data_IF_442817268828
#
_entry.id   IF_442817268828
#
_cell.length_a   1.000
_cell.length_b   1.000
_cell.length_c   1.000
_cell.angle_alpha   90.00
_cell.angle_beta   90.00
_cell.angle_gamma   90.00
#
_symmetry.space_group_name_H-M   'P 1'
#
loop_
_entity.id
_entity.type
_entity.pdbx_description
1 polymer ?
#
# COMPACT_ATOMS: atom_id res chain seq x y z
N UNK A 1 -4.04 -30.62 24.83
CA UNK A 1 -3.57 -29.25 24.15
C UNK A 1 -4.75 -29.19 22.92
N UNK A 2 -5.66 -28.06 23.12
CA UNK A 2 -6.43 -27.93 22.17
C UNK A 2 -5.64 -27.03 21.11
N UNK A 3 -6.19 -28.09 19.73
CA UNK A 3 -5.24 -27.58 18.48
C UNK A 3 -6.09 -25.98 17.99
N UNK A 4 -5.00 -25.77 17.49
CA UNK A 4 -5.42 -24.31 16.62
C UNK A 4 -6.58 -24.48 16.24
N UNK A 5 -7.39 -24.18 15.88
CA UNK A 5 -8.58 -24.06 14.59
C UNK A 5 -7.38 -22.93 13.63
N UNK A 6 -7.28 -23.16 12.28
CA UNK A 6 -6.78 -22.82 10.91
C UNK A 6 -8.29 -21.59 10.98
N UNK A 7 -8.00 -20.62 10.63
CA UNK A 7 -8.66 -19.18 10.10
C UNK A 7 -9.15 -19.82 8.55
N UNK A 8 -8.63 -20.29 7.53
CA UNK A 8 -9.62 -20.94 6.58
C UNK A 8 -10.63 -22.09 7.00
N UNK A 9 -10.39 -23.03 7.58
CA UNK A 9 -11.14 -24.24 8.30
C UNK A 9 -12.34 -23.21 8.93
N UNK A 10 -12.49 -21.76 9.58
CA UNK A 10 -13.87 -21.22 10.20
C UNK A 10 -14.64 -20.99 8.99
N UNK A 11 -15.79 -21.04 9.09
CA UNK A 11 -17.05 -20.40 8.37
C UNK A 11 -17.74 -19.72 9.43
N UNK A 12 -18.70 -18.71 8.06
CA UNK A 12 -19.96 -18.35 8.86
C UNK A 12 -20.63 -18.53 9.42
N UNK A 13 -21.32 -18.62 10.83
CA UNK A 13 -21.83 -19.57 11.38
C UNK A 13 -22.33 -20.63 12.27
N UNK A 14 -20.63 -20.65 12.14
CA UNK A 14 -19.91 -21.25 13.10
C UNK A 14 -19.81 -20.66 14.82
N UNK A 15 -20.49 -21.43 15.39
CA UNK A 15 -20.94 -21.31 16.69
C UNK A 15 -20.08 -22.28 17.99
N UNK A 16 -19.87 -21.56 18.99
CA UNK A 16 -19.29 -22.61 19.99
C UNK A 16 -19.64 -21.46 21.38
N UNK A 17 -19.95 -22.64 22.54
CA UNK A 17 -21.10 -22.07 24.04
C UNK A 17 -19.64 -22.97 25.08
N UNK A 18 -20.25 -21.91 25.75
CA UNK A 18 -20.08 -22.04 27.23
C UNK A 18 -21.06 -22.31 28.15
N UNK A 19 -21.04 -22.93 28.82
CA UNK A 19 -22.69 -23.27 29.80
C UNK A 19 -21.24 -23.04 31.39
N UNK A 20 -22.16 -21.97 32.57
CA UNK A 20 -21.47 -21.87 33.76
C UNK A 20 -22.30 -21.40 34.81
N UNK A 21 -22.77 -22.13 35.99
CA UNK A 21 -23.29 -21.48 37.24
C UNK A 21 -22.73 -20.42 37.78
N UNK A 22 -23.54 -19.49 38.21
CA UNK A 22 -22.42 -18.11 38.96
C UNK A 22 -22.84 -19.06 40.34
N UNK A 23 -22.01 -18.76 40.90
CA UNK A 23 -21.74 -19.50 42.75
C UNK A 23 -21.04 -17.79 43.54
N UNK A 24 -21.49 -17.89 44.83
CA UNK A 24 -20.82 -16.91 45.69
C UNK A 24 -19.17 -16.74 45.69
N UNK A 25 -18.38 -18.00 45.38
CA UNK A 25 -17.42 -17.52 45.05
C UNK A 25 -16.72 -16.87 43.75
N UNK A 26 -17.40 -17.15 42.60
CA UNK A 26 -17.13 -16.41 41.69
C UNK A 26 -17.35 -14.79 41.92
N UNK A 27 -18.25 -14.47 42.82
CA UNK A 27 -18.67 -12.32 43.12
C UNK A 27 -17.59 -12.57 43.80
N UNK A 28 -17.31 -13.37 44.87
CA UNK A 28 -16.22 -13.19 45.68
C UNK A 28 -14.68 -12.57 44.98
N UNK A 29 -14.20 -13.91 44.10
CA UNK A 29 -12.97 -13.39 43.01
C UNK A 29 -13.27 -12.01 42.42
N UNK A 30 -14.31 -12.02 41.66
CA UNK A 30 -14.33 -10.78 40.80
C UNK A 30 -14.12 -9.44 41.86
N UNK A 31 -15.06 -9.56 42.93
CA UNK A 31 -14.70 -8.34 43.70
C UNK A 31 -13.24 -8.08 44.26
N UNK A 32 -12.58 -9.18 44.73
CA UNK A 32 -10.89 -9.45 44.94
C UNK A 32 -10.20 -9.14 43.88
N UNK A 33 -10.67 -9.04 42.53
CA UNK A 33 -9.55 -8.75 41.21
C UNK A 33 -10.24 -7.47 41.02
N UNK A 34 -10.74 -7.18 40.88
CA UNK A 34 -11.79 -5.54 40.73
C UNK A 34 -12.00 -4.36 41.24
N UNK A 35 -11.98 -4.55 42.44
CA UNK A 35 -12.17 -4.18 43.81
C UNK A 35 -13.69 -3.64 43.73
N UNK A 36 -14.79 -3.70 42.92
CA UNK A 36 -15.72 -3.49 42.54
C UNK A 36 -16.73 -4.41 43.98
N UNK A 37 -17.44 -3.68 44.99
CA UNK A 37 -17.62 -4.38 46.46
C UNK A 37 -18.67 -3.37 46.22
N UNK A 38 -19.51 -3.06 45.45
CA UNK A 38 -20.67 -2.02 45.15
C UNK A 38 -22.12 -3.22 46.12
N UNK A 39 -22.44 -2.39 47.28
CA UNK A 39 -23.78 -3.53 48.23
C UNK A 39 -24.54 -4.14 47.15
N UNK A 40 -25.02 -3.52 46.21
CA UNK A 40 -26.12 -4.39 45.07
C UNK A 40 -25.18 -5.81 44.68
N UNK A 41 -23.94 -5.99 45.32
CA UNK A 41 -23.81 -7.31 44.29
C UNK A 41 -23.19 -8.14 45.77
N UNK A 42 -23.02 -7.27 46.57
CA UNK A 42 -22.03 -8.15 47.47
C UNK A 42 -23.25 -7.72 48.95
N UNK A 43 -23.89 -7.05 49.19
CA UNK A 43 -24.87 -6.65 50.57
C UNK A 43 -26.46 -7.28 50.22
N UNK A 44 -26.96 -8.89 50.64
CA UNK A 44 -28.35 -9.14 50.86
C UNK A 44 -29.15 -8.17 51.09
N UNK A 45 -28.75 -7.39 52.13
CA UNK A 45 -29.61 -6.41 53.12
C UNK A 45 -30.02 -5.43 52.34
N UNK A 46 -29.15 -4.64 51.55
CA UNK A 46 -29.14 -3.44 50.59
C UNK A 46 -29.61 -3.98 49.38
N UNK A 47 -29.63 -4.95 48.74
CA UNK A 47 -30.31 -5.97 47.61
C UNK A 47 -31.74 -5.85 47.35
N UNK A 48 -32.08 -6.06 48.65
CA UNK A 48 -33.77 -6.11 49.00
C UNK A 48 -33.86 -5.07 49.06
N UNK A 49 -33.80 -4.22 49.58
CA UNK A 49 -34.50 -2.61 49.80
C UNK A 49 -34.43 -1.93 48.34
N UNK A 50 -33.61 -2.28 47.14
CA UNK A 50 -33.50 -2.28 45.85
C UNK A 50 -34.83 -2.43 44.88
N UNK A 51 -35.11 -2.17 43.66
CA UNK A 51 -36.23 -2.60 42.95
C UNK A 51 -35.80 -4.14 42.83
N UNK A 52 -34.48 -4.63 42.15
CA UNK A 52 -33.91 -5.67 42.31
C UNK A 52 -34.58 -6.91 43.23
N UNK A 53 -34.53 -6.37 44.84
CA UNK A 53 -35.49 -7.28 45.29
C UNK A 53 -33.90 -8.55 45.73
N UNK A 54 -33.17 -8.62 45.29
CA UNK A 54 -32.19 -9.79 45.56
C UNK A 54 -30.91 -8.65 44.97
N UNK A 55 -29.30 -9.45 45.70
CA UNK A 55 -27.96 -9.93 45.07
C UNK A 55 -28.07 -9.67 43.15
N UNK A 56 -28.16 -8.45 42.57
CA UNK A 56 -27.41 -8.12 41.22
C UNK A 56 -26.05 -9.02 40.88
N UNK A 57 -25.82 -9.95 39.96
CA UNK A 57 -24.04 -10.32 39.55
C UNK A 57 -23.82 -9.21 38.93
N UNK A 58 -22.34 -8.82 39.12
CA UNK A 58 -21.72 -7.73 38.00
C UNK A 58 -21.97 -8.23 36.51
N UNK A 59 -22.38 -7.03 35.78
CA UNK A 59 -22.85 -7.69 34.65
C UNK A 59 -21.44 -8.18 33.85
N UNK A 60 -19.92 -7.19 34.19
CA UNK A 60 -18.71 -7.67 33.62
C UNK A 60 -18.36 -9.19 33.98
N UNK A 61 -18.82 -9.37 35.17
CA UNK A 61 -18.47 -11.15 35.64
C UNK A 61 -18.90 -11.89 34.22
N UNK A 62 -20.38 -11.41 34.37
CA UNK A 62 -21.04 -12.69 33.24
C UNK A 62 -20.45 -12.60 32.06
N UNK A 63 -20.04 -10.94 31.94
CA UNK A 63 -19.24 -10.63 30.09
C UNK A 63 -17.97 -11.61 30.16
N UNK A 64 -17.63 -11.22 30.96
CA UNK A 64 -16.13 -12.56 31.27
C UNK A 64 -15.58 -13.24 30.62
N UNK A 65 -16.81 -14.48 30.60
CA UNK A 65 -17.01 -15.69 29.98
C UNK A 65 -16.82 -15.33 28.12
N UNK A 66 -17.55 -14.66 27.62
CA UNK A 66 -17.45 -14.57 26.41
C UNK A 66 -15.55 -14.61 25.80
N UNK A 67 -14.70 -13.65 27.37
CA UNK A 67 -13.23 -14.04 26.91
C UNK A 67 -12.99 -15.49 26.77
N UNK A 68 -13.41 -16.65 27.71
CA UNK A 68 -13.05 -18.04 27.27
C UNK A 68 -13.96 -18.42 26.46
N UNK A 69 -15.05 -18.17 25.80
CA UNK A 69 -14.96 -18.93 24.73
C UNK A 69 -14.53 -18.43 23.69
N UNK A 70 -14.09 -17.13 23.43
CA UNK A 70 -13.33 -16.18 22.31
C UNK A 70 -11.54 -17.07 22.56
N UNK A 71 -10.82 -16.91 23.26
CA UNK A 71 -9.81 -17.63 23.97
C UNK A 71 -9.83 -19.09 23.71
N UNK A 72 -10.44 -19.72 24.12
CA UNK A 72 -10.02 -21.42 24.58
C UNK A 72 -10.92 -22.19 23.18
N UNK A 73 -12.00 -21.47 22.55
CA UNK A 73 -13.39 -22.21 21.74
C UNK A 73 -13.63 -21.93 20.15
N UNK A 74 -13.76 -20.50 20.04
CA UNK A 74 -13.92 -19.32 18.77
C UNK A 74 -13.69 -18.56 18.67
N UNK A 75 -12.40 -18.12 17.76
CA UNK A 75 -11.72 -19.18 17.08
C UNK A 75 -10.78 -20.04 17.77
N UNK A 76 -10.20 -19.52 19.72
CA UNK A 76 -9.62 -20.31 20.33
C UNK A 76 -7.86 -19.69 20.16
N UNK A 77 -7.16 -20.53 20.80
CA UNK A 77 -5.67 -20.35 20.59
C UNK A 77 -5.11 -19.62 19.46
N UNK A 78 -4.08 -18.07 20.28
CA UNK A 78 -3.96 -17.62 18.74
C UNK A 78 -5.13 -16.30 19.06
N UNK A 79 -6.48 -15.88 19.70
CA UNK A 79 -7.26 -15.31 18.73
C UNK A 79 -6.72 -13.83 19.95
N UNK A 80 -6.94 -12.56 19.21
CA UNK A 80 -6.57 -11.11 19.86
C UNK A 80 -7.84 -10.57 19.91
N UNK A 81 -8.29 -10.27 20.75
CA UNK A 81 -10.26 -9.52 20.84
C UNK A 81 -9.86 -8.22 20.74
N UNK A 82 -10.20 -7.60 19.93
CA UNK A 82 -10.04 -5.95 19.09
C UNK A 82 -11.20 -5.08 19.71
N UNK A 83 -12.32 -5.29 19.78
CA UNK A 83 -13.37 -4.52 20.06
C UNK A 83 -14.55 -5.75 20.63
N UNK A 84 -15.44 -5.15 21.27
CA UNK A 84 -16.66 -5.59 21.75
C UNK A 84 -17.54 -4.29 22.51
N UNK A 85 -18.90 -4.48 21.68
CA UNK A 85 -20.12 -4.01 22.26
C UNK A 85 -20.71 -4.89 23.17
N UNK A 86 -21.31 -4.43 24.86
CA UNK A 86 -22.32 -5.26 25.31
C UNK A 86 -23.02 -4.54 25.64
N UNK A 87 -24.64 -5.19 25.77
CA UNK A 87 -26.26 -4.27 26.12
C UNK A 87 -26.66 -5.62 27.13
N UNK A 88 -26.88 -5.11 28.14
CA UNK A 88 -27.18 -5.66 30.17
C UNK A 88 -28.91 -5.31 29.64
N UNK A 89 -29.39 -6.82 29.37
CA UNK A 89 -30.80 -6.93 29.39
C UNK A 89 -31.41 -7.29 30.19
N UNK A 90 -30.82 -8.14 31.19
CA UNK A 90 -31.54 -8.81 32.61
C UNK A 90 -30.71 -8.78 33.51
N UNK A 91 -31.30 -9.03 34.51
CA UNK A 91 -30.32 -8.94 35.83
C UNK A 91 -29.72 -10.38 36.01
N UNK A 92 -28.66 -11.18 36.04
CA UNK A 92 -28.18 -12.31 36.25
C UNK A 92 -28.27 -12.64 38.01
N UNK A 93 -28.80 -13.51 38.67
CA UNK A 93 -28.68 -13.81 39.95
C UNK A 93 -27.42 -14.79 40.31
N UNK A 94 -27.26 -14.90 41.43
CA UNK A 94 -26.57 -16.05 42.12
C UNK A 94 -27.09 -17.50 42.02
N UNK A 95 -26.83 -18.11 41.40
CA UNK A 95 -27.33 -19.40 41.14
C UNK A 95 -27.67 -19.77 39.68
N UNK A 96 -27.77 -18.44 38.66
CA UNK A 96 -28.44 -18.78 37.51
C UNK A 96 -27.46 -19.78 36.82
N UNK A 97 -27.73 -20.36 35.68
CA UNK A 97 -26.88 -21.15 34.71
C UNK A 97 -26.81 -20.41 33.12
N UNK A 98 -25.81 -19.97 33.04
CA UNK A 98 -25.78 -18.79 32.09
C UNK A 98 -24.62 -19.54 31.01
N UNK A 99 -25.49 -19.77 29.47
CA UNK A 99 -25.24 -20.08 28.21
C UNK A 99 -24.46 -18.91 27.55
N UNK A 100 -23.18 -19.02 27.49
CA UNK A 100 -22.38 -17.97 26.60
C UNK A 100 -22.55 -18.74 25.33
N UNK A 101 -22.51 -17.78 24.03
CA UNK A 101 -22.58 -18.13 22.76
C UNK A 101 -21.82 -17.21 21.93
N UNK A 102 -21.26 -17.70 21.31
CA UNK A 102 -20.04 -16.43 20.23
C UNK A 102 -20.38 -17.54 18.78
N UNK A 103 -20.99 -16.39 17.73
CA UNK A 103 -20.81 -17.21 16.71
C UNK A 103 -20.52 -16.12 15.29
N UNK A 104 -19.72 -16.77 14.43
CA UNK A 104 -19.40 -16.32 13.70
C UNK A 104 -19.83 -15.69 12.67
N UNK A 105 -20.10 -13.81 12.48
CA UNK A 105 -21.23 -13.54 11.86
C UNK A 105 -20.14 -12.90 9.72
N UNK A 106 -19.47 -12.67 10.30
CA UNK A 106 -18.75 -11.91 9.00
C UNK A 106 -16.61 -12.42 9.45
N UNK A 107 -16.17 -12.74 8.20
CA UNK A 107 -14.40 -13.12 7.92
C UNK A 107 -14.60 -12.04 6.75
N UNK A 108 -13.58 -11.52 7.38
CA UNK A 108 -12.35 -10.54 6.58
C UNK A 108 -11.40 -10.97 6.24
N UNK A 109 -11.27 -11.77 5.44
CA UNK A 109 -9.69 -12.57 4.96
C UNK A 109 -8.80 -11.58 4.65
N UNK A 110 -8.11 -10.45 4.28
CA UNK A 110 -7.28 -9.40 4.04
C UNK A 110 -6.59 -9.34 5.67
N UNK A 111 -7.46 -9.20 6.22
CA UNK A 111 -6.80 -8.91 7.82
C UNK A 111 -6.87 -10.06 8.55
N UNK A 112 -7.43 -11.27 8.31
CA UNK A 112 -7.51 -12.66 9.50
C UNK A 112 -8.31 -12.55 10.77
N UNK A 113 -9.71 -11.52 10.33
CA UNK A 113 -10.55 -10.79 11.04
C UNK A 113 -11.65 -11.33 10.91
N UNK A 114 -12.64 -12.05 12.36
CA UNK A 114 -13.87 -12.35 12.27
C UNK A 114 -14.50 -11.61 12.92
N UNK A 115 -15.93 -11.14 12.36
CA UNK A 115 -16.58 -10.25 13.41
C UNK A 115 -17.48 -11.61 14.36
N UNK A 116 -18.08 -11.26 15.27
CA UNK A 116 -18.58 -12.40 16.13
C UNK A 116 -20.27 -11.44 16.57
N UNK A 117 -21.12 -12.01 16.97
CA UNK A 117 -22.69 -12.24 18.05
C UNK A 117 -21.69 -12.85 18.89
N UNK A 118 -22.04 -12.03 20.27
CA UNK A 118 -22.26 -12.47 21.22
C UNK A 118 -23.57 -12.38 22.06
N UNK A 119 -23.33 -13.78 23.06
CA UNK A 119 -25.03 -13.73 23.36
C UNK A 119 -24.78 -14.25 24.46
N UNK A 120 -25.37 -13.92 25.68
CA UNK A 120 -25.59 -15.14 26.39
C UNK A 120 -26.95 -15.01 27.49
N UNK A 121 -27.48 -16.26 27.98
CA UNK A 121 -28.71 -16.56 27.77
C UNK A 121 -28.53 -17.08 29.36
N UNK A 122 -29.59 -17.17 30.04
CA UNK A 122 -30.42 -17.49 31.16
C UNK A 122 -30.55 -19.52 31.11
N UNK A 123 -30.91 -20.32 32.33
CA UNK A 123 -31.79 -21.35 31.95
C UNK A 123 -32.85 -21.33 32.04
N UNK A 124 -33.58 -19.64 31.72
CA UNK A 124 -34.91 -19.92 31.15
C UNK A 124 -35.04 -19.49 29.57
N UNK A 125 -33.69 -19.97 29.16
CA UNK A 125 -33.50 -19.70 27.46
C UNK A 125 -33.64 -17.78 27.24
N UNK A 126 -33.53 -16.63 28.41
CA UNK A 126 -34.29 -15.31 28.32
C UNK A 126 -32.11 -15.10 28.23
N UNK A 127 -32.27 -13.99 27.24
CA UNK A 127 -31.24 -13.44 27.02
C UNK A 127 -30.99 -12.35 27.86
N UNK A 128 -29.75 -12.76 28.62
CA UNK A 128 -29.33 -11.80 30.04
C UNK A 128 -28.05 -10.47 29.01
N UNK A 129 -27.17 -10.93 28.34
CA UNK A 129 -26.39 -9.75 27.42
C UNK A 129 -26.37 -10.55 26.21
N UNK A 130 -26.29 -9.38 25.15
CA UNK A 130 -25.99 -9.61 23.96
C UNK A 130 -24.83 -8.72 23.37
N UNK A 131 -24.10 -8.53 22.32
CA UNK A 131 -23.40 -7.81 22.14
C UNK A 131 -22.44 -8.43 20.38
N UNK A 132 -21.70 -7.50 20.07
CA UNK A 132 -20.43 -7.68 19.01
C UNK A 132 -19.39 -7.36 18.83
N UNK A 133 -18.33 -8.80 19.05
CA UNK A 133 -17.31 -8.38 18.84
C UNK A 133 -15.96 -8.43 17.69
N UNK A 134 -15.09 -8.01 17.99
CA UNK A 134 -14.04 -8.14 16.66
C UNK A 134 -12.86 -8.95 17.35
N UNK A 135 -12.41 -10.33 16.42
CA UNK A 135 -11.37 -10.77 16.28
C UNK A 135 -10.43 -11.07 15.78
N UNK A 136 -9.08 -10.48 15.89
CA UNK A 136 -8.40 -10.73 15.22
C UNK A 136 -7.60 -12.61 15.27
N UNK A 137 -7.33 -13.04 14.25
CA UNK A 137 -6.43 -14.75 13.99
C UNK A 137 -4.96 -13.98 14.28
N UNK A 138 -4.10 -14.32 15.22
CA UNK A 138 -2.69 -14.01 15.03
C UNK A 138 -2.31 -15.38 14.69
N UNK A 139 -1.89 -15.60 13.28
CA UNK A 139 -1.62 -16.55 12.60
C UNK A 139 -0.11 -17.64 13.73
N UNK A 140 0.01 -19.16 13.35
CA UNK A 140 0.80 -19.43 13.92
C UNK A 140 1.80 -19.57 14.27
N UNK A 141 2.50 -19.35 15.46
CA UNK A 141 3.91 -18.94 15.83
C UNK A 141 5.02 -19.61 15.21
N UNK A 142 4.59 -20.65 14.26
CA UNK A 142 5.56 -21.29 13.12
C UNK A 142 5.99 -20.76 12.06
N UNK A 143 4.53 -20.34 11.48
CA UNK A 143 4.86 -19.50 10.46
C UNK A 143 5.52 -17.50 10.51
N UNK A 144 5.29 -16.95 11.78
CA UNK A 144 6.09 -16.15 12.16
C UNK A 144 7.77 -16.07 12.73
N UNK A 145 8.04 -17.54 12.69
CA UNK A 145 9.53 -17.69 12.45
C UNK A 145 10.53 -17.99 11.04
N UNK A 146 9.64 -18.15 10.16
CA UNK A 146 10.00 -18.08 8.70
C UNK A 146 9.60 -16.26 8.65
N UNK A 147 10.33 -15.61 9.01
CA UNK A 147 10.84 -14.13 8.16
C UNK A 147 10.72 -14.43 6.97
N UNK A 148 10.20 -14.18 5.86
CA UNK A 148 10.25 -14.46 4.41
C UNK A 148 11.90 -13.65 4.38
N UNK A 149 13.08 -14.55 4.02
CA UNK A 149 14.22 -13.83 3.37
C UNK A 149 13.73 -12.50 3.23
N UNK A 150 14.15 -11.28 3.85
CA UNK A 150 13.65 -10.26 3.01
C UNK A 150 13.73 -10.53 0.95
N UNK A 151 12.82 -10.10 0.40
CA UNK A 151 12.07 -10.63 -0.33
C UNK A 151 13.05 -9.48 -1.48
N UNK A 152 13.96 -10.10 -2.20
CA UNK A 152 15.35 -9.28 -3.22
C UNK A 152 14.90 -8.90 -4.23
N UNK A 153 15.22 -7.64 -4.34
CA UNK A 153 14.48 -6.90 -5.43
C UNK A 153 15.20 -7.33 -6.74
N UNK A 154 14.77 -7.74 -7.93
CA UNK A 154 15.49 -8.53 -8.57
C UNK A 154 16.26 -7.09 -9.42
N UNK A 155 17.33 -7.29 -10.04
CA UNK A 155 18.35 -6.25 -10.73
C UNK A 155 17.72 -5.95 -12.39
N UNK A 156 16.61 -6.32 -12.81
CA UNK A 156 16.44 -6.17 -14.06
C UNK A 156 15.33 -4.84 -13.97
N UNK A 157 15.87 -3.76 -14.57
CA UNK A 157 14.85 -2.48 -14.72
C UNK A 157 14.78 -2.07 -16.02
N UNK A 158 13.48 -1.38 -16.33
CA UNK A 158 12.67 -1.73 -17.64
C UNK A 158 12.76 0.14 -17.52
N UNK A 159 13.40 0.96 -18.67
CA UNK A 159 13.19 2.42 -18.65
C UNK A 159 12.90 3.21 -20.54
N UNK A 160 11.61 3.65 -19.97
CA UNK A 160 10.68 4.06 -20.71
C UNK A 160 11.14 5.16 -21.41
N UNK A 161 11.00 5.54 -22.99
CA UNK A 161 11.71 6.53 -23.08
C UNK A 161 13.18 6.52 -22.82
N UNK A 162 13.85 5.41 -22.87
CA UNK A 162 15.21 5.65 -21.97
C UNK A 162 17.07 5.89 -23.05
N UNK A 163 16.46 6.27 -24.28
CA UNK A 163 17.22 6.57 -25.51
C UNK A 163 17.15 8.35 -25.04
N UNK A 164 16.30 8.98 -24.62
CA UNK A 164 16.25 10.28 -24.07
C UNK A 164 17.10 10.86 -22.71
N UNK A 165 17.47 12.10 -23.29
CA UNK A 165 18.25 12.75 -22.17
C UNK A 165 18.41 12.74 -20.60
N UNK A 166 17.07 12.10 -19.92
CA UNK A 166 16.91 12.19 -18.99
C UNK A 166 16.90 10.26 -18.42
N UNK A 167 16.17 9.77 -19.43
CA UNK A 167 16.12 8.30 -19.66
C UNK A 167 17.67 7.83 -20.06
N UNK A 168 18.52 8.09 -20.64
CA UNK A 168 19.83 7.81 -20.64
C UNK A 168 20.70 7.84 -19.83
N UNK A 169 20.58 8.91 -18.76
CA UNK A 169 21.28 8.83 -17.46
C UNK A 169 21.16 8.42 -16.44
N UNK A 170 19.32 7.56 -16.30
CA UNK A 170 18.88 6.68 -15.38
C UNK A 170 19.48 5.29 -15.99
N UNK A 171 19.29 5.03 -17.16
CA UNK A 171 19.92 3.89 -17.64
C UNK A 171 21.27 3.52 -17.35
N UNK A 172 22.43 4.77 -17.49
CA UNK A 172 23.75 4.67 -17.12
C UNK A 172 23.69 4.50 -15.54
N UNK A 173 23.13 5.29 -15.01
CA UNK A 173 23.31 4.92 -13.31
C UNK A 173 22.94 3.83 -13.03
N UNK A 174 21.41 3.36 -12.96
CA UNK A 174 20.80 2.26 -12.63
C UNK A 174 22.19 0.67 -13.24
N UNK A 175 22.79 0.99 -14.66
CA UNK A 175 23.85 -0.19 -14.81
C UNK A 175 24.67 -0.08 -13.33
N UNK A 176 25.61 1.26 -13.25
CA UNK A 176 26.84 1.33 -12.61
C UNK A 176 25.97 0.64 -11.36
N UNK A 177 24.90 0.69 -10.98
CA UNK A 177 24.60 0.33 -9.50
C UNK A 177 24.17 -1.29 -9.52
N UNK A 178 24.47 -2.13 -10.81
CA UNK A 178 24.56 -3.61 -11.14
C UNK A 178 23.37 -3.99 -11.80
N UNK A 179 22.18 -2.90 -12.37
CA UNK A 179 21.38 -3.70 -12.81
C UNK A 179 21.19 -3.63 -14.09
N UNK A 180 20.49 -5.29 -14.66
CA UNK A 180 20.08 -5.34 -16.27
C UNK A 180 19.41 -4.27 -16.76
N UNK A 181 20.07 -3.62 -17.96
CA UNK A 181 18.88 -2.53 -18.32
C UNK A 181 18.29 -2.81 -19.34
N UNK A 182 16.71 -2.51 -19.49
CA UNK A 182 15.85 -2.64 -21.23
C UNK A 182 15.84 -0.98 -21.28
N UNK A 183 15.99 -0.78 -21.90
CA UNK A 183 16.51 0.66 -22.54
C UNK A 183 15.22 0.44 -23.87
N UNK A 184 14.06 0.77 -22.96
CA UNK A 184 12.86 0.95 -24.21
C UNK A 184 12.83 2.79 -25.11
N UNK A 185 12.70 2.22 -26.37
CA UNK A 185 12.69 3.86 -27.31
C UNK A 185 11.39 3.22 -28.27
N UNK A 186 10.80 4.70 -29.08
CA UNK A 186 9.80 4.47 -30.27
C UNK A 186 10.37 4.78 -31.07
N UNK A 187 11.20 5.90 -31.63
CA UNK A 187 11.81 6.49 -32.94
C UNK A 187 13.29 6.88 -32.74
N UNK A 188 13.69 6.40 -31.85
CA UNK A 188 15.45 6.99 -31.39
C UNK A 188 16.21 5.53 -31.25
N UNK A 189 16.23 4.92 -32.79
CA UNK A 189 16.85 3.79 -32.58
C UNK A 189 18.20 3.34 -32.49
N UNK A 190 18.81 4.70 -33.59
CA UNK A 190 20.62 4.64 -33.27
C UNK A 190 20.99 4.66 -31.83
N UNK A 191 20.27 6.00 -30.89
CA UNK A 191 20.44 6.27 -29.96
C UNK A 191 20.60 5.47 -28.78
N UNK A 192 19.46 4.65 -28.91
CA UNK A 192 18.73 3.18 -28.48
C UNK A 192 20.04 2.37 -28.12
N UNK A 193 20.36 1.96 -29.42
CA UNK A 193 21.65 0.71 -29.90
C UNK A 193 23.02 1.06 -29.49
N UNK A 194 23.46 2.42 -29.79
CA UNK A 194 24.85 2.97 -29.24
C UNK A 194 25.01 3.16 -27.67
N UNK A 195 23.70 3.74 -26.85
CA UNK A 195 23.64 3.19 -25.58
C UNK A 195 23.73 2.06 -24.96
N UNK A 196 23.43 1.26 -25.62
CA UNK A 196 23.26 -0.26 -25.31
C UNK A 196 24.65 -0.91 -25.92
N UNK A 197 25.31 -0.68 -26.31
CA UNK A 197 26.83 -0.63 -27.01
C UNK A 197 27.56 -0.60 -25.88
N UNK A 198 27.25 0.62 -25.85
CA UNK A 198 28.45 1.59 -24.33
C UNK A 198 28.32 0.60 -23.22
N UNK A 199 26.95 0.33 -22.62
CA UNK A 199 27.09 -0.31 -21.49
C UNK A 199 27.04 -2.01 -21.66
N UNK A 200 27.24 -2.29 -22.76
CA UNK A 200 27.24 -4.02 -22.81
C UNK A 200 29.01 -4.03 -22.61
N UNK A 201 29.86 -3.25 -23.26
CA UNK A 201 31.61 -2.75 -23.12
C UNK A 201 31.67 -2.86 -21.98
N UNK A 202 31.05 -2.27 -21.33
CA UNK A 202 31.24 -2.05 -19.55
C UNK A 202 31.31 -2.88 -18.73
N UNK A 203 30.34 -4.74 -19.22
CA UNK A 203 30.23 -5.60 -18.72
C UNK A 203 28.86 -5.57 -17.88
N UNK A 204 27.94 -4.68 -18.10
CA UNK A 204 26.55 -4.97 -17.82
C UNK A 204 25.85 -5.14 -19.04
N UNK A 205 24.62 -6.20 -18.79
CA UNK A 205 23.67 -6.86 -19.68
C UNK A 205 22.78 -5.50 -19.70
N UNK A 206 22.82 -5.30 -20.74
CA UNK A 206 21.34 -4.44 -21.64
C UNK A 206 21.11 -4.65 -22.76
N UNK A 207 19.82 -4.03 -23.52
CA UNK A 207 19.13 -4.56 -24.27
C UNK A 207 18.19 -3.13 -25.08
N UNK A 208 18.08 -3.04 -25.90
CA UNK A 208 17.12 -1.86 -26.96
C UNK A 208 15.95 -2.71 -26.99
N UNK A 209 14.74 -2.67 -26.91
CA UNK A 209 13.47 -2.87 -27.27
C UNK A 209 12.34 -1.15 -28.11
N UNK A 210 12.47 -1.83 -29.51
CA UNK A 210 11.50 -1.21 -29.78
C UNK A 210 10.14 -1.03 -28.85
N UNK A 211 9.04 -0.39 -28.88
CA UNK A 211 7.85 -0.02 -28.33
C UNK A 211 7.53 0.84 -28.37
N UNK A 212 6.15 0.96 -28.84
CA UNK A 212 5.12 2.22 -28.24
C UNK A 212 4.15 2.08 -27.17
N UNK A 213 4.53 2.39 -26.20
CA UNK A 213 3.82 1.96 -24.73
C UNK A 213 2.60 2.26 -24.91
N UNK A 214 2.08 3.29 -25.18
CA UNK A 214 0.53 3.43 -25.43
C UNK A 214 -0.52 2.45 -26.51
N UNK A 215 0.60 1.65 -26.78
CA UNK A 215 -0.60 0.72 -27.01
C UNK A 215 -0.97 -0.99 -26.72
N UNK A 216 -1.53 -1.54 -25.83
CA UNK A 216 -1.71 -2.45 -24.92
C UNK A 216 -0.87 -3.71 -25.57
N UNK A 217 -0.66 -4.16 -26.60
CA UNK A 217 -0.22 -5.73 -27.49
C UNK A 217 1.94 -5.07 -27.43
N UNK A 218 1.99 -3.66 -27.13
CA UNK A 218 3.23 -3.57 -27.15
C UNK A 218 4.24 -3.45 -26.23
N UNK A 219 2.57 -2.59 -25.23
CA UNK A 219 4.00 -3.18 -23.56
C UNK A 219 3.78 -4.28 -22.86
N UNK A 220 2.86 -5.17 -23.81
CA UNK A 220 3.07 -6.61 -23.13
C UNK A 220 4.16 -7.29 -24.28
N UNK A 221 4.69 -7.15 -25.40
CA UNK A 221 5.85 -7.09 -25.65
C UNK A 221 7.07 -6.86 -25.35
N UNK A 222 7.31 -5.72 -24.87
CA UNK A 222 7.68 -5.14 -23.82
C UNK A 222 8.96 -6.03 -22.54
N UNK A 223 7.43 -6.30 -21.93
CA UNK A 223 7.58 -7.00 -20.48
C UNK A 223 8.40 -8.36 -20.73
N UNK A 224 7.59 -9.15 -22.60
CA UNK A 224 7.63 -10.60 -22.35
C UNK A 224 9.46 -10.48 -23.20
N UNK A 225 9.62 -9.34 -23.59
CA UNK A 225 11.29 -9.08 -24.37
C UNK A 225 12.16 -9.46 -22.87
N UNK A 226 12.11 -8.30 -21.91
CA UNK A 226 12.63 -8.26 -21.22
C UNK A 226 12.91 -9.27 -20.37
N UNK A 227 12.01 -10.32 -19.79
CA UNK A 227 11.84 -11.19 -19.08
C UNK A 227 12.27 -12.29 -19.89
N UNK A 228 12.53 -12.55 -21.03
CA UNK A 228 13.00 -13.70 -21.78
C UNK A 228 14.46 -13.18 -21.65
N UNK A 229 14.70 -11.90 -21.76
CA UNK A 229 16.34 -11.97 -21.54
C UNK A 229 17.30 -11.42 -20.43
N UNK A 230 16.33 -11.52 -19.40
CA UNK A 230 16.83 -10.55 -17.84
C UNK A 230 16.26 -11.86 -16.76
N UNK A 231 14.89 -12.47 -17.15
CA UNK A 231 13.88 -12.60 -16.07
C UNK A 231 13.05 -11.57 -15.31
N UNK A 232 12.79 -12.12 -14.38
CA UNK A 232 11.93 -11.41 -13.54
C UNK A 232 12.47 -9.52 -13.45
N UNK A 233 11.26 -8.99 -13.44
CA UNK A 233 11.34 -7.41 -13.62
C UNK A 233 10.82 -6.78 -11.88
N UNK A 234 12.45 -5.82 -11.55
CA UNK A 234 12.14 -5.69 -10.60
C UNK A 234 12.08 -4.21 -10.21
N UNK A 235 12.15 -3.29 -11.29
CA UNK A 235 12.19 -1.91 -11.49
C UNK A 235 11.45 -1.51 -12.86
N UNK A 236 10.56 -0.55 -12.68
CA UNK A 236 10.06 0.24 -13.94
C UNK A 236 10.44 1.56 -13.61
N UNK A 237 10.89 2.00 -14.63
CA UNK A 237 10.86 3.86 -14.75
C UNK A 237 10.00 4.29 -16.08
N UNK A 238 8.72 4.58 -15.55
CA UNK A 238 7.89 5.35 -16.18
C UNK A 238 8.72 6.93 -17.08
N UNK A 239 9.73 6.54 -17.65
CA UNK A 239 10.33 8.66 -18.34
C UNK A 239 9.77 8.69 -19.54
N UNK A 240 9.24 8.24 -20.40
CA UNK A 240 8.63 8.54 -21.77
C UNK A 240 7.47 9.65 -21.40
N UNK A 241 7.87 10.92 -22.70
CA UNK A 241 7.02 11.97 -22.83
C UNK A 241 7.05 12.59 -24.29
N UNK A 242 6.31 12.39 -24.77
CA UNK A 242 6.03 13.21 -26.11
C UNK A 242 6.88 14.75 -26.42
N UNK A 243 7.17 14.90 -27.28
CA UNK A 243 7.26 16.15 -27.28
C UNK A 243 6.39 17.71 -27.27
N UNK A 244 7.13 18.73 -26.23
CA UNK A 244 5.80 19.70 -25.80
C UNK A 244 6.01 20.47 -27.01
N UNK A 245 4.62 20.36 -27.23
CA UNK A 245 4.15 22.07 -28.38
C UNK A 245 3.17 23.10 -27.69
N UNK A 246 4.05 23.97 -27.21
CA UNK A 246 2.88 24.79 -26.26
C UNK A 246 2.50 25.62 -27.48
N UNK A 247 1.15 25.47 -26.94
CA UNK A 247 0.09 25.99 -27.71
C UNK A 247 -0.65 27.11 -27.10
N UNK A 248 -1.31 28.19 -27.56
CA UNK A 248 -2.79 29.03 -26.78
C UNK A 248 -3.97 28.26 -26.65
N UNK A 249 -4.40 28.28 -25.20
CA UNK A 249 -5.81 27.66 -24.90
C UNK A 249 -6.64 27.48 -26.66
N UNK A 250 -6.86 29.06 -27.28
CA UNK A 250 -7.29 28.91 -28.53
C UNK A 250 -7.35 28.01 -29.69
N UNK A 251 -6.15 27.76 -29.91
CA UNK A 251 -4.99 26.62 -30.23
C UNK A 251 -5.29 25.22 -30.40
N UNK A 252 -5.46 24.60 -28.99
CA UNK A 252 -5.26 23.95 -28.58
C UNK A 252 -6.55 22.78 -28.76
N UNK A 253 -6.09 21.91 -29.39
CA UNK A 253 -7.19 20.82 -29.84
C UNK A 253 -7.20 19.77 -28.54
N UNK A 254 -8.07 18.96 -29.23
CA UNK A 254 -8.13 17.61 -27.99
C UNK A 254 -7.23 16.62 -28.01
N UNK A 255 -6.82 16.55 -29.57
CA UNK A 255 -6.07 15.09 -29.60
C UNK A 255 -4.08 15.73 -29.24
N UNK A 256 -4.32 17.18 -28.94
CA UNK A 256 -2.66 17.53 -28.19
C UNK A 256 -2.58 16.87 -26.67
N UNK A 257 -4.30 17.24 -26.20
CA UNK A 257 -3.82 16.61 -25.00
C UNK A 257 -4.13 14.99 -24.95
N UNK A 258 -4.59 14.60 -25.60
CA UNK A 258 -4.81 12.88 -25.58
C UNK A 258 -3.61 12.51 -25.82
N UNK A 259 -2.49 13.03 -26.69
CA UNK A 259 -1.39 12.71 -26.90
C UNK A 259 -0.55 12.46 -25.86
N UNK A 260 -0.65 13.42 -24.95
CA UNK A 260 -0.04 13.19 -23.72
C UNK A 260 -0.11 12.32 -22.80
N UNK A 261 -1.84 12.08 -22.79
CA UNK A 261 -2.20 11.28 -21.50
C UNK A 261 -2.27 9.90 -22.16
N UNK A 262 -2.12 9.67 -23.39
CA UNK A 262 -2.15 8.29 -23.93
C UNK A 262 -0.32 7.74 -23.72
N UNK A 263 0.62 8.82 -23.85
CA UNK A 263 1.94 8.28 -23.61
C UNK A 263 2.23 8.39 -22.05
N UNK A 264 1.91 9.53 -21.23
CA UNK A 264 2.19 9.43 -19.85
C UNK A 264 1.28 8.45 -19.08
N UNK A 265 -0.22 8.78 -19.17
CA UNK A 265 -1.04 8.11 -18.54
C UNK A 265 -0.99 6.81 -18.53
N UNK A 266 -1.36 6.76 -19.64
CA UNK A 266 -1.94 5.26 -20.39
C UNK A 266 -0.80 3.94 -20.68
N UNK A 267 0.42 4.62 -21.19
CA UNK A 267 1.66 3.60 -20.85
C UNK A 267 2.29 3.36 -19.87
N UNK A 268 2.44 4.66 -18.69
CA UNK A 268 3.07 3.86 -17.78
C UNK A 268 1.40 3.21 -16.51
N UNK A 269 0.72 3.00 -16.39
CA UNK A 269 -0.98 2.52 -16.52
C UNK A 269 -0.49 1.38 -16.82
N UNK A 270 -0.54 0.69 -18.07
CA UNK A 270 -0.28 -0.40 -19.03
C UNK A 270 0.80 -1.50 -18.24
N UNK A 271 2.18 -0.52 -18.55
CA UNK A 271 3.08 -1.03 -18.22
C UNK A 271 3.54 -1.45 -15.95
N UNK A 272 2.91 -0.45 -15.47
CA UNK A 272 2.76 -0.85 -14.17
C UNK A 272 1.94 -1.70 -13.54
N UNK A 273 0.49 -1.65 -14.08
CA UNK A 273 -0.17 -2.72 -14.47
C UNK A 273 0.59 -4.55 -14.36
N UNK A 274 1.21 -4.79 -15.50
CA UNK A 274 1.74 -5.66 -16.40
C UNK A 274 2.93 -6.07 -15.31
N UNK A 275 3.90 -5.29 -14.69
CA UNK A 275 5.40 -5.32 -13.93
C UNK A 275 4.74 -5.55 -12.53
N UNK A 276 3.61 -4.78 -11.74
CA UNK A 276 3.05 -4.89 -10.79
C UNK A 276 2.88 -6.46 -10.12
N UNK A 277 2.04 -6.91 -11.13
CA UNK A 277 1.33 -8.66 -10.89
C UNK A 277 2.54 -9.62 -10.04
N UNK A 278 4.06 -9.55 -11.30
CA UNK A 278 5.19 -10.10 -10.92
C UNK A 278 5.98 -9.78 -9.68
N UNK A 279 5.93 -7.65 -9.48
CA UNK A 279 6.61 -7.65 -8.41
C UNK A 279 5.93 -8.04 -7.43
N UNK A 280 4.50 -8.07 -6.73
CA UNK A 280 3.84 -8.46 -5.92
C UNK A 280 3.91 -10.07 -5.65
N UNK A 281 4.10 -10.87 -6.38
CA UNK A 281 4.07 -11.89 -6.47
C UNK A 281 5.88 -12.26 -5.72
N UNK A 282 6.90 -11.57 -6.21
CA UNK A 282 8.00 -11.59 -5.45
C UNK A 282 8.16 -10.90 -4.23
N UNK A 283 7.26 -9.93 -3.44
CA UNK A 283 7.29 -9.23 -2.10
C UNK A 283 7.86 -8.09 -2.46
N UNK A 284 8.44 -7.60 -3.65
CA UNK A 284 9.22 -6.84 -4.33
C UNK A 284 9.43 -5.91 -5.42
N UNK A 285 9.36 -4.49 -5.27
CA UNK A 285 9.35 -3.81 -6.76
C UNK A 285 9.17 -1.96 -6.43
N UNK A 286 9.91 -1.52 -7.58
CA UNK A 286 10.23 -0.02 -7.46
C UNK A 286 9.22 0.40 -8.86
N UNK A 287 8.74 1.05 -8.91
CA UNK A 287 8.03 1.80 -9.89
C UNK A 287 8.16 3.08 -9.37
N UNK A 288 8.90 4.04 -10.66
CA UNK A 288 9.09 5.21 -10.60
C UNK A 288 8.44 5.95 -11.71
N UNK A 289 7.69 7.23 -11.65
CA UNK A 289 7.10 7.37 -12.68
C UNK A 289 8.44 9.40 -12.52
N UNK A 290 8.34 9.85 -13.88
CA UNK A 290 8.89 11.05 -13.94
C UNK A 290 7.83 12.32 -14.36
N UNK A 291 7.62 12.52 -13.02
CA UNK A 291 6.35 14.00 -13.50
C UNK A 291 7.14 15.58 -14.24
N UNK A 292 6.98 16.22 -12.87
CA UNK A 292 7.64 17.20 -13.49
C UNK A 292 7.18 18.50 -12.47
N UNK A 293 7.88 19.74 -12.32
CA UNK A 293 7.58 20.49 -11.60
C UNK A 293 6.65 21.29 -12.14
N UNK A 294 5.62 21.45 -13.19
CA UNK A 294 4.52 22.00 -13.56
C UNK A 294 3.33 21.43 -13.28
N UNK A 295 3.66 20.43 -11.95
CA UNK A 295 2.17 20.64 -11.39
C UNK A 295 2.51 20.87 -9.92
N UNK A 296 3.48 21.67 -9.93
CA UNK A 296 3.54 22.41 -8.67
C UNK A 296 3.48 24.60 -9.05
N UNK A 297 3.30 24.74 -7.96
CA UNK A 297 3.67 26.65 -8.34
C UNK A 297 2.66 27.16 -9.31
N UNK A 298 2.85 28.21 -9.72
CA UNK A 298 2.25 29.23 -11.17
C UNK A 298 2.40 28.21 -12.18
N UNK A 299 1.56 27.71 -12.95
CA UNK A 299 1.10 27.26 -13.95
C UNK A 299 1.88 27.71 -15.27
N UNK A 300 2.79 27.01 -15.87
CA UNK A 300 3.26 27.26 -17.18
C UNK A 300 2.60 27.19 -18.12
N UNK A 301 2.84 28.55 -19.08
CA UNK A 301 1.45 28.99 -19.83
C UNK A 301 1.77 28.16 -21.29
N UNK A 302 0.09 27.53 -21.86
CA UNK A 302 1.01 26.98 -23.00
C UNK A 302 1.11 25.79 -23.32
N UNK A 303 1.34 24.63 -21.71
CA UNK A 303 1.70 23.82 -21.50
C UNK A 303 0.23 22.49 -21.02
N UNK A 304 -0.37 22.92 -21.33
CA UNK A 304 -2.13 22.47 -21.00
C UNK A 304 -1.81 20.93 -20.73
N UNK A 305 -1.70 20.86 -22.16
CA UNK A 305 -1.79 18.84 -22.11
C UNK A 305 -1.05 18.15 -21.62
N UNK A 306 0.50 18.80 -21.23
CA UNK A 306 1.85 18.40 -20.68
C UNK A 306 1.54 18.15 -19.02
N UNK A 307 0.66 19.38 -18.95
CA UNK A 307 0.67 19.42 -17.42
C UNK A 307 -0.32 18.94 -16.68
N UNK A 308 -2.03 18.44 -17.53
CA UNK A 308 -2.52 17.69 -17.26
C UNK A 308 -1.87 16.36 -17.06
N UNK A 309 -1.22 15.45 -18.07
CA UNK A 309 -0.84 14.48 -18.15
C UNK A 309 0.35 13.99 -16.66
N UNK A 310 1.04 15.16 -16.72
CA UNK A 310 1.75 15.18 -15.40
C UNK A 310 1.02 15.18 -14.34
N UNK A 311 0.14 15.99 -13.59
CA UNK A 311 -0.60 15.78 -12.62
C UNK A 311 -1.71 14.98 -12.76
N UNK A 312 -2.00 13.98 -13.82
CA UNK A 312 -2.77 12.77 -13.96
C UNK A 312 -2.09 11.46 -13.35
N UNK A 313 -1.21 11.88 -14.06
CA UNK A 313 0.91 10.15 -13.64
C UNK A 313 1.02 10.80 -12.04
N UNK A 314 1.17 11.82 -11.55
CA UNK A 314 1.48 11.84 -9.62
C UNK A 314 0.01 11.38 -9.02
N UNK A 315 -0.95 11.82 -9.16
CA UNK A 315 -2.22 10.97 -8.93
C UNK A 315 -2.38 9.53 -8.65
N UNK A 316 -2.26 9.12 -9.95
CA UNK A 316 -1.91 7.44 -10.23
C UNK A 316 -0.66 6.63 -9.95
N UNK A 317 0.37 7.47 -9.64
CA UNK A 317 1.49 6.58 -8.85
C UNK A 317 1.42 7.07 -7.21
N UNK A 318 -0.31 7.82 -6.68
CA UNK A 318 -0.11 7.60 -5.26
C UNK A 318 -1.84 6.80 -5.16
N UNK A 319 -2.57 6.60 -6.24
CA UNK A 319 -3.28 5.31 -5.63
C UNK A 319 -2.53 3.80 -6.01
N UNK A 320 -1.45 3.64 -7.15
CA UNK A 320 -0.79 2.13 -7.15
C UNK A 320 0.12 2.06 -6.08
N UNK A 321 0.81 3.47 -5.20
CA UNK A 321 1.40 3.30 -4.09
C UNK A 321 0.43 2.38 -3.05
N UNK A 322 -0.90 3.13 -2.41
CA UNK A 322 -1.74 2.53 -1.86
C UNK A 322 -2.19 0.78 -1.84
N UNK A 323 -2.59 0.73 -3.09
CA UNK A 323 -2.95 -0.44 -3.75
C UNK A 323 -1.65 -1.92 -3.56
N UNK A 324 -0.28 -1.37 -3.96
CA UNK A 324 0.72 -2.63 -4.09
C UNK A 324 1.80 -2.21 -2.83
N UNK A 325 1.69 -1.33 -1.85
CA UNK A 325 2.40 -0.99 -0.67
C UNK A 325 1.98 -2.17 0.07
N UNK A 326 0.71 -3.00 0.53
CA UNK A 326 0.89 -4.05 1.15
C UNK A 326 1.46 -5.57 0.59
N UNK A 327 1.74 -5.45 -0.71
CA UNK A 327 2.64 -6.43 -1.16
C UNK A 327 4.11 -6.08 -1.66
N UNK A 328 4.65 -4.92 -1.10
CA UNK A 328 5.78 -4.96 -0.72
C UNK A 328 6.60 -4.03 -2.02
N UNK A 329 5.70 -3.40 -2.82
CA UNK A 329 6.35 -2.88 -4.07
C UNK A 329 5.84 -1.05 -3.96
N UNK A 330 6.82 -0.23 -3.78
CA UNK A 330 7.12 1.23 -3.70
C UNK A 330 6.56 1.60 -4.88
N UNK A 331 6.13 3.04 -5.02
CA UNK A 331 5.42 3.49 -6.38
C UNK A 331 5.73 5.13 -6.27
N UNK A 332 6.67 5.66 -6.46
CA UNK A 332 7.17 7.39 -5.87
C UNK A 332 6.95 8.26 -7.44
N UNK A 333 7.11 9.18 -7.43
CA UNK A 333 7.52 10.43 -8.46
C UNK A 333 8.78 10.49 -8.51
N UNK A 334 9.57 11.24 -9.14
CA UNK A 334 10.62 11.88 -9.23
C UNK A 334 9.85 13.29 -10.15
N UNK A 335 10.67 14.44 -9.92
CA UNK A 335 9.64 15.85 -10.16
C UNK A 335 10.90 16.58 -10.51
N UNK A 336 11.33 16.59 -11.99
CA UNK A 336 12.46 17.67 -12.22
C UNK A 336 11.94 18.48 -12.74
N UNK A 337 12.49 19.93 -12.48
CA UNK A 337 12.99 21.57 -13.10
C UNK A 337 13.24 21.14 -14.57
N UNK A 338 13.38 22.30 -15.04
CA UNK A 338 14.14 22.14 -15.99
C UNK A 338 15.46 21.65 -15.73
N UNK A 339 15.53 21.08 -17.44
CA UNK A 339 16.65 19.90 -17.44
C UNK A 339 17.57 20.11 -18.93
N UNK A 340 18.73 20.22 -18.79
CA UNK A 340 19.66 20.06 -20.01
C UNK A 340 19.25 19.02 -20.72
N UNK A 341 18.00 18.80 -21.86
CA UNK A 341 18.02 18.17 -22.62
C UNK A 341 17.57 18.51 -23.91
N UNK A 342 17.61 17.48 -24.78
CA UNK A 342 16.80 17.68 -26.25
C UNK A 342 15.73 18.59 -26.15
N UNK A 343 15.03 18.03 -25.32
CA UNK A 343 13.73 18.76 -25.22
C UNK A 343 13.63 20.13 -24.74
N UNK A 344 14.53 20.77 -24.18
CA UNK A 344 14.53 22.08 -23.77
C UNK A 344 15.03 22.47 -25.25
N UNK A 345 15.70 22.23 -26.19
CA UNK A 345 16.84 22.73 -27.49
C UNK A 345 15.58 23.76 -28.10
N UNK A 346 14.59 24.27 -28.21
CA UNK A 346 13.79 25.51 -28.53
C UNK A 346 13.92 26.66 -27.80
N UNK A 347 14.71 26.37 -26.55
CA UNK A 347 14.70 27.56 -25.75
C UNK A 347 15.83 28.43 -25.74
N UNK A 348 15.60 29.48 -26.16
CA UNK A 348 16.85 30.18 -26.23
C UNK A 348 17.71 29.79 -25.03
N UNK A 349 19.35 30.53 -25.28
CA UNK A 349 20.27 30.38 -24.45
C UNK A 349 19.79 31.68 -23.25
N UNK A 350 19.42 33.14 -23.91
CA UNK A 350 18.75 34.10 -22.50
C UNK A 350 17.70 33.63 -21.99
N UNK A 351 16.88 32.66 -22.27
CA UNK A 351 16.20 32.12 -21.33
C UNK A 351 16.59 31.12 -20.37
N UNK A 352 16.97 30.38 -21.02
CA UNK A 352 17.58 29.22 -19.87
C UNK A 352 18.41 29.93 -18.70
N UNK A 353 19.22 30.65 -19.33
CA UNK A 353 20.13 31.82 -18.63
C UNK A 353 19.13 32.47 -17.23
N UNK A 354 17.89 32.94 -17.75
CA UNK A 354 16.80 33.35 -16.89
C UNK A 354 16.20 32.49 -16.14
N UNK A 355 15.61 31.46 -16.27
CA UNK A 355 15.53 30.19 -15.40
C UNK A 355 16.46 29.82 -14.43
N UNK A 356 17.71 29.69 -14.95
CA UNK A 356 18.72 29.36 -13.86
C UNK A 356 19.12 30.41 -13.02
N UNK A 357 19.00 32.01 -12.73
CA UNK A 357 19.12 33.11 -12.41
C UNK A 357 17.89 32.65 -11.10
N UNK A 358 16.66 32.32 -11.71
CA UNK A 358 15.41 31.69 -11.10
C UNK A 358 15.32 30.87 -10.01
N UNK A 359 15.68 29.74 -10.69
CA UNK A 359 16.17 28.40 -9.73
C UNK A 359 17.29 29.01 -8.78
N UNK A 360 17.15 28.74 -7.29
CA UNK A 360 17.84 28.90 -5.91
C UNK A 360 18.97 28.09 -5.97
N UNK A 361 19.22 27.26 -6.37
CA UNK A 361 20.32 26.63 -7.24
C UNK A 361 21.37 27.18 -8.12
N UNK A 362 21.04 28.35 -8.86
CA UNK A 362 21.48 29.21 -9.47
C UNK A 362 21.50 28.24 -11.24
N UNK A 363 21.18 27.40 -10.92
CA UNK A 363 22.02 26.49 -12.57
C UNK A 363 20.76 25.69 -12.85
N UNK A 364 20.61 25.81 -14.27
CA UNK A 364 19.43 24.24 -14.48
C UNK A 364 19.60 22.86 -14.28
N UNK A 365 18.79 21.94 -13.99
CA UNK A 365 18.81 20.45 -13.84
C UNK A 365 19.67 20.15 -14.54
N UNK A 366 21.12 19.10 -14.42
CA UNK A 366 20.93 18.18 -15.55
C UNK A 366 20.60 16.66 -14.92
N UNK A 367 20.62 15.86 -16.36
CA UNK A 367 19.81 14.89 -16.06
C UNK A 367 20.76 13.81 -15.47
N UNK A 368 22.00 13.72 -14.86
CA UNK A 368 22.59 13.61 -13.78
C UNK A 368 21.67 12.85 -12.31
N UNK A 369 21.19 14.74 -12.26
CA UNK A 369 20.60 15.50 -10.86
C UNK A 369 19.19 14.09 -10.91
N UNK A 370 18.13 14.06 -12.07
CA UNK A 370 17.56 13.23 -11.94
C UNK A 370 17.45 11.86 -11.74
N UNK A 371 18.72 11.41 -12.44
CA UNK A 371 19.04 10.01 -12.19
C UNK A 371 19.71 9.41 -10.61
N UNK A 372 20.27 10.87 -10.27
CA UNK A 372 20.59 10.43 -8.86
C UNK A 372 19.43 10.04 -7.67
N UNK A 373 18.51 10.57 -7.95
CA UNK A 373 17.20 10.75 -7.40
C UNK A 373 16.34 9.39 -7.77
N UNK A 374 16.36 9.31 -8.69
CA UNK A 374 16.15 7.96 -9.35
C UNK A 374 16.72 7.02 -8.42
N UNK A 375 17.98 6.26 -8.50
CA UNK A 375 18.77 5.55 -8.19
C UNK A 375 18.08 5.69 -6.05
N UNK A 376 18.52 6.62 -5.77
CA UNK A 376 17.75 6.38 -4.42
C UNK A 376 16.59 6.13 -4.11
N UNK A 377 15.30 6.06 -4.82
CA UNK A 377 14.32 5.53 -4.76
C UNK A 377 14.26 4.54 -5.00
N UNK A 378 15.29 3.65 -5.94
CA UNK A 378 15.23 2.46 -6.15
C UNK A 378 15.97 1.35 -5.26
N UNK A 379 16.64 1.95 -4.45
CA UNK A 379 17.62 1.65 -3.64
C UNK A 379 17.17 0.80 -2.42
N UNK A 380 17.82 0.31 -1.73
CA UNK A 380 17.09 -0.39 -0.21
C UNK A 380 17.01 0.77 0.76
N UNK A 381 17.51 2.01 0.36
CA UNK A 381 17.48 2.97 1.56
C UNK A 381 16.14 3.84 1.43
N UNK A 382 15.70 3.49 0.26
CA UNK A 382 14.41 4.15 0.04
C UNK A 382 12.85 3.16 -0.17
N UNK A 383 13.46 1.85 1.15
CA UNK A 383 12.35 1.05 1.07
C UNK A 383 11.13 1.29 2.11
N UNK A 384 11.35 2.41 2.49
CA UNK A 384 9.79 2.86 3.60
C UNK A 384 9.07 4.17 2.76
N UNK A 385 9.93 4.42 1.65
CA UNK A 385 8.77 5.65 0.81
C UNK A 385 8.26 5.10 -0.33
N UNK A 386 6.94 5.54 0.01
CA UNK A 386 6.21 5.13 -1.59
C UNK A 386 5.20 6.23 -1.41
N UNK A 387 4.27 6.24 -3.13
CA UNK A 387 3.27 7.56 -2.56
C UNK A 387 4.49 8.87 -3.03
N UNK A 388 5.13 9.14 -2.38
CA UNK A 388 5.92 10.50 -2.37
C UNK A 388 6.19 10.66 -3.24
N UNK A 389 6.35 12.60 -3.91
CA UNK A 389 7.00 13.23 -5.03
C UNK A 389 8.11 13.62 -4.67
N UNK A 390 9.53 13.51 -5.33
CA UNK A 390 10.58 13.89 -4.80
C UNK A 390 11.39 14.89 -6.02
N UNK A 391 11.32 16.25 -5.31
CA UNK A 391 11.53 17.29 -6.57
C UNK A 391 12.80 17.28 -6.40
N UNK A 392 13.52 17.41 -7.77
CA UNK A 392 14.85 17.87 -8.43
C UNK A 392 14.36 19.08 -9.20
N UNK A 393 14.86 19.88 -8.59
CA UNK A 393 14.11 21.08 -9.25
C UNK A 393 15.34 22.49 -9.01
N UNK A 394 15.70 22.23 -8.12
CA UNK A 394 16.78 23.31 -7.06
C UNK A 394 16.38 24.58 -6.64
N UNK A 395 14.77 23.97 -6.13
CA UNK A 395 14.12 24.70 -4.79
C UNK A 395 13.40 25.95 -6.25
N UNK A 396 13.21 26.01 -7.19
CA UNK A 396 12.04 26.19 -7.75
C UNK A 396 10.70 26.51 -7.54
N UNK A 397 10.10 25.45 -7.27
CA UNK A 397 9.18 25.00 -6.52
C UNK A 397 9.42 24.21 -5.34
N UNK A 398 8.75 24.68 -3.97
CA UNK A 398 8.68 23.98 -2.97
C UNK A 398 7.58 23.18 -2.24
N UNK A 399 7.14 22.41 -1.91
CA UNK A 399 6.53 21.79 -1.69
C UNK A 399 5.65 21.57 0.25
#
# INVERSE_FOLDING_TARGET
MTAFLDYDSLKVGDCRQLTKVITAEDISKFVALTGDDNPLHVDPSFASETAFKDIVVHGMLGASFISTVIGTKLPGPGALWISQTLDFLLPVRLGDELTVLCTILKKIDREKLLELETRIVNQNNQTVLQGHGKVKMLGDRHAATAQPSPAQLSKVAIVTGGAGGIGEAICRRLANDGFCVVVNYQGSRERAHRLVDELNANSVKAVAVQADISATDAAERLLSQAQRQFGSIGVLINNDSPRINPKALADTDWADIQRHLDVQVKGAFLLSKLCAAEMAAHGAGRIINITSQVIGGTPTLHWTGYALAKAALAMLSRNLAAELGPRGVTVNCVSPGMTETGLIGDITEKQQLMIARQTPLRRLAKPDDVAAAVAYLVSSEAKFVTGHTLDVNGGMVMS
#
